data_IF_990781371969
#
_entry.id   IF_990781371969
#
_cell.length_a   1.000
_cell.length_b   1.000
_cell.length_c   1.000
_cell.angle_alpha   90.00
_cell.angle_beta   90.00
_cell.angle_gamma   90.00
#
_symmetry.space_group_name_H-M   'P 1'
#
loop_
_entity.id
_entity.type
_entity.pdbx_description
1 polymer ?
#
# COMPACT_ATOMS: atom_id res chain seq x y z
N UNK A 1 14.60 -7.46 -6.55
CA UNK A 1 13.56 -7.10 -5.66
C UNK A 1 12.11 -7.89 -5.60
N UNK A 2 11.44 -8.10 -4.22
CA UNK A 2 10.13 -8.81 -4.15
C UNK A 2 9.37 -7.59 -4.69
N UNK A 3 8.11 -8.55 -5.37
CA UNK A 3 6.93 -7.54 -5.52
C UNK A 3 5.85 -7.86 -4.82
N UNK A 4 5.57 -6.56 -4.57
CA UNK A 4 4.10 -6.51 -3.63
C UNK A 4 3.15 -6.86 -3.96
N UNK A 5 2.84 -8.24 -2.89
CA UNK A 5 1.36 -8.86 -2.84
C UNK A 5 0.36 -8.78 -2.11
N UNK A 6 -0.90 -9.08 -3.08
CA UNK A 6 -2.02 -8.84 -2.15
C UNK A 6 -2.48 -10.33 -1.35
N UNK A 7 -2.36 -9.86 0.00
CA UNK A 7 -2.45 -11.14 0.48
C UNK A 7 -4.36 -11.17 1.32
N UNK A 8 -5.29 -11.76 0.37
CA UNK A 8 -6.38 -11.55 0.57
C UNK A 8 -7.38 -12.46 1.41
N UNK A 9 -6.38 -13.05 2.06
CA UNK A 9 -6.87 -13.75 3.21
C UNK A 9 -6.68 -12.76 4.57
N UNK A 10 -5.91 -11.96 4.71
CA UNK A 10 -5.47 -11.56 5.83
C UNK A 10 -6.04 -9.75 5.44
N UNK A 11 -6.55 -9.39 3.81
CA UNK A 11 -6.58 -8.36 3.66
C UNK A 11 -5.65 -6.86 3.67
N UNK A 12 -4.85 -7.49 3.47
CA UNK A 12 -3.09 -6.50 3.72
C UNK A 12 -2.37 -6.69 2.37
N UNK A 13 -1.65 -5.70 2.02
CA UNK A 13 -0.71 -5.78 0.63
C UNK A 13 0.77 -5.75 2.04
N UNK A 14 1.60 -7.25 0.74
CA UNK A 14 2.47 -7.51 1.17
C UNK A 14 3.86 -7.07 0.76
N UNK A 15 5.29 -7.33 1.36
CA UNK A 15 6.04 -6.87 0.63
C UNK A 15 7.30 -7.32 1.64
N UNK A 16 7.92 -8.64 1.02
CA UNK A 16 9.20 -9.07 1.55
C UNK A 16 10.70 -8.59 1.46
N UNK A 17 11.26 -8.41 2.81
CA UNK A 17 12.72 -8.31 2.18
C UNK A 17 13.45 -8.61 3.85
N UNK A 18 14.64 -9.28 3.00
CA UNK A 18 15.55 -9.67 4.03
C UNK A 18 14.72 -10.59 5.26
N UNK A 19 14.05 -11.39 5.05
CA UNK A 19 13.08 -12.33 6.06
C UNK A 19 12.37 -11.69 6.16
N UNK A 20 11.67 -10.28 6.81
CA UNK A 20 10.85 -9.47 7.53
C UNK A 20 9.42 -9.07 6.30
N UNK A 21 8.58 -9.02 6.96
CA UNK A 21 7.37 -8.60 5.77
C UNK A 21 7.01 -6.92 6.55
N UNK A 22 6.74 -6.34 5.83
CA UNK A 22 6.03 -5.19 5.41
C UNK A 22 5.10 -5.11 5.60
N UNK A 23 3.88 -4.46 5.34
CA UNK A 23 1.97 -4.63 5.20
C UNK A 23 1.47 -3.35 5.64
N UNK A 24 0.68 -3.64 4.59
CA UNK A 24 -0.48 -2.10 4.51
C UNK A 24 -2.25 -2.74 4.55
N UNK A 25 -2.53 -3.05 5.67
CA UNK A 25 -3.73 -3.52 6.18
C UNK A 25 -4.81 -2.30 5.21
N UNK A 26 -6.01 -2.93 4.99
CA UNK A 26 -6.88 -2.28 4.06
C UNK A 26 -8.63 -3.18 3.99
N UNK A 27 -9.08 -2.41 3.56
CA UNK A 27 -10.99 -3.00 3.82
C UNK A 27 -11.03 -2.81 2.58
N UNK A 28 -12.02 -3.53 1.93
CA UNK A 28 -12.74 -3.67 0.79
C UNK A 28 -14.13 -2.96 0.10
N UNK A 29 -14.47 -2.25 -0.55
CA UNK A 29 -15.65 -1.42 -0.85
C UNK A 29 -16.06 -1.88 -2.29
N UNK A 30 -17.24 -2.13 -2.59
CA UNK A 30 -17.84 -2.11 -3.84
C UNK A 30 -16.67 -1.38 -5.15
N UNK A 31 -16.27 -0.65 -4.84
CA UNK A 31 -15.37 0.38 -5.45
C UNK A 31 -14.55 1.21 -5.25
N UNK A 32 -13.98 0.74 -3.82
CA UNK A 32 -12.80 1.36 -3.41
C UNK A 32 -11.76 0.63 -2.49
N UNK A 33 -10.39 0.78 -2.47
CA UNK A 33 -9.85 -0.14 -0.88
C UNK A 33 -9.24 1.09 -0.35
N UNK A 34 -9.80 0.51 1.24
CA UNK A 34 -9.48 1.60 1.91
C UNK A 34 -8.07 1.45 2.81
N UNK A 35 -7.05 2.11 2.92
CA UNK A 35 -5.65 1.18 3.48
C UNK A 35 -5.82 2.15 4.60
N UNK A 36 -5.99 1.38 5.32
CA UNK A 36 -6.08 1.87 7.36
C UNK A 36 -4.99 2.04 7.93
N UNK A 37 -3.90 1.08 7.28
CA UNK A 37 -2.33 1.30 8.48
C UNK A 37 -1.45 0.45 7.96
N UNK A 38 -0.32 1.04 7.93
CA UNK A 38 1.14 0.50 7.14
C UNK A 38 1.97 0.55 8.45
N UNK A 39 2.76 -0.60 8.02
CA UNK A 39 4.03 -1.04 8.97
C UNK A 39 4.64 -1.71 8.45
N UNK A 40 5.97 -0.85 8.70
CA UNK A 40 7.51 -1.57 8.35
C UNK A 40 8.20 -2.03 9.50
N UNK A 41 8.67 -3.66 9.89
CA UNK A 41 9.70 -3.87 10.93
C UNK A 41 10.41 -3.32 10.81
N UNK A 42 11.01 -2.78 12.65
CA UNK A 42 12.22 -2.10 12.72
C UNK A 42 13.63 -1.76 11.69
N UNK A 43 13.97 -3.42 11.96
CA UNK A 43 15.12 -3.50 10.91
C UNK A 43 15.14 -3.04 9.53
N UNK A 44 13.79 -2.78 8.95
CA UNK A 44 14.00 -2.31 7.49
C UNK A 44 13.39 -0.62 7.63
N UNK A 45 13.39 -0.24 8.64
CA UNK A 45 13.22 1.51 8.32
C UNK A 45 14.15 1.96 8.05
N UNK A 46 14.19 3.37 7.47
CA UNK A 46 15.46 3.90 7.05
C UNK A 46 15.24 3.52 5.28
N UNK A 47 14.95 2.36 4.83
CA UNK A 47 15.09 2.00 3.40
C UNK A 47 14.48 2.33 2.63
N UNK A 48 13.49 3.17 2.89
CA UNK A 48 12.23 3.17 1.86
C UNK A 48 11.51 2.51 1.37
N UNK A 49 11.28 0.97 2.12
CA UNK A 49 10.06 0.03 2.21
C UNK A 49 8.89 0.62 1.91
N UNK A 50 8.70 1.26 2.93
CA UNK A 50 7.21 1.78 3.05
C UNK A 50 6.45 2.87 1.74
N UNK A 51 7.78 3.06 1.13
CA UNK A 51 7.20 3.72 -0.06
C UNK A 51 7.13 2.91 -1.27
N UNK A 52 8.12 1.62 -1.14
CA UNK A 52 7.85 0.48 -2.28
C UNK A 52 6.52 -0.15 -2.15
N UNK A 53 6.34 -0.40 -0.85
CA UNK A 53 5.25 -1.27 -0.47
C UNK A 53 3.67 -0.10 -1.03
N UNK A 54 3.77 0.69 -0.25
CA UNK A 54 2.41 1.82 -0.97
C UNK A 54 2.65 1.52 -2.35
N UNK A 55 3.78 2.05 -3.18
CA UNK A 55 3.46 2.24 -4.55
C UNK A 55 2.94 0.73 -5.60
N UNK A 56 3.24 0.01 -4.84
CA UNK A 56 3.03 -1.58 -5.02
C UNK A 56 2.00 -1.58 -4.33
N UNK A 57 1.25 -1.11 -3.96
CA UNK A 57 -0.44 -1.43 -3.27
C UNK A 57 -0.95 -0.48 -4.09
N UNK A 58 -0.69 0.63 -4.54
CA UNK A 58 -1.64 1.34 -5.60
C UNK A 58 -1.19 0.46 -6.67
N UNK A 59 -0.70 0.27 -7.36
CA UNK A 59 -0.61 -0.31 -8.82
C UNK A 59 -1.45 -1.38 -8.54
N UNK A 60 -1.78 -2.52 -8.05
CA UNK A 60 -2.09 -3.12 -7.96
C UNK A 60 -3.66 -2.53 -7.62
N UNK A 61 -4.13 -2.26 -6.86
CA UNK A 61 -5.53 -1.13 -6.91
C UNK A 61 -5.56 -0.51 -8.02
N UNK A 62 -4.93 -0.17 -9.14
CA UNK A 62 -4.95 0.38 -10.30
C UNK A 62 -5.48 -0.74 -11.14
N UNK A 63 -5.07 -1.67 -11.23
CA UNK A 63 -5.05 -2.83 -12.14
C UNK A 63 -6.48 -3.59 -11.91
N UNK A 64 -6.95 -3.58 -10.30
CA UNK A 64 -8.01 -3.95 -9.94
C UNK A 64 -9.14 -3.14 -10.39
N UNK A 65 -8.97 -2.23 -11.10
CA UNK A 65 -9.91 -0.82 -11.65
C UNK A 65 -10.66 -0.32 -10.02
N UNK A 66 -10.08 -0.66 -8.98
CA UNK A 66 -10.82 0.32 -7.98
C UNK A 66 -9.77 1.95 -7.66
N UNK A 67 -10.92 2.56 -6.56
CA UNK A 67 -9.96 3.30 -6.29
C UNK A 67 -9.61 3.16 -4.71
N UNK A 68 -8.56 4.82 -4.28
CA UNK A 68 -8.22 4.26 -3.58
C UNK A 68 -8.80 5.03 -2.19
N UNK A 69 -8.94 4.84 -1.17
CA UNK A 69 -9.48 5.77 0.14
C UNK A 69 -8.18 5.80 1.19
N UNK A 70 -7.55 7.04 1.37
CA UNK A 70 -6.28 6.97 2.24
C UNK A 70 -6.84 7.01 3.47
N UNK A 71 -6.86 6.04 4.89
CA UNK A 71 -7.07 6.22 6.02
C UNK A 71 -5.19 6.16 6.78
N UNK A 72 -4.41 6.44 6.44
CA UNK A 72 -3.23 5.99 6.89
C UNK A 72 -2.48 7.26 6.94
N UNK A 73 -1.66 7.93 7.32
CA UNK A 73 -1.31 9.07 7.14
C UNK A 73 -0.41 9.26 6.40
N UNK A 74 0.44 8.09 6.39
CA UNK A 74 1.36 8.00 5.99
C UNK A 74 1.04 8.09 3.94
N UNK A 75 0.28 7.19 4.29
CA UNK A 75 -0.82 6.85 2.18
C UNK A 75 -1.39 7.94 2.14
N UNK A 76 -1.71 8.80 2.78
CA UNK A 76 -2.54 10.39 2.64
C UNK A 76 -0.46 10.95 1.87
N UNK A 77 -0.09 11.14 2.92
CA UNK A 77 1.31 11.61 2.37
C UNK A 77 1.96 11.21 1.08
N UNK A 78 1.80 10.18 0.68
CA UNK A 78 2.57 9.41 -0.08
C UNK A 78 1.99 9.95 -1.83
N UNK A 79 0.53 9.97 -1.25
CA UNK A 79 -0.27 10.47 -2.45
C UNK A 79 -0.28 11.64 -2.94
N UNK A 80 0.13 12.65 -1.67
CA UNK A 80 0.26 14.15 -2.23
C UNK A 80 1.18 14.24 -2.97
N UNK A 81 2.44 13.57 -2.42
CA UNK A 81 3.62 13.44 -3.04
C UNK A 81 4.05 12.95 -4.44
N UNK A 82 3.05 12.10 -5.07
CA UNK A 82 3.09 11.16 -6.01
C UNK A 82 1.86 11.59 -6.75
N UNK A 83 1.77 12.78 -7.42
CA UNK A 83 0.62 12.61 -8.74
C UNK A 83 0.27 11.74 -9.76
N UNK A 84 1.16 11.34 -9.65
CA UNK A 84 0.88 10.30 -10.98
C UNK A 84 -0.11 9.11 -10.50
N UNK A 85 -0.83 9.44 -8.64
CA UNK A 85 -1.77 8.18 -8.48
C UNK A 85 -2.92 9.14 -8.36
N UNK A 86 -2.76 10.40 -8.14
CA UNK A 86 -3.89 11.43 -8.33
C UNK A 86 -5.68 10.64 -9.10
N UNK A 87 -5.31 10.05 -10.10
CA UNK A 87 -6.56 8.97 -10.41
C UNK A 87 -6.98 7.93 -10.09
N UNK A 88 -6.44 7.76 -8.63
CA UNK A 88 -7.07 6.56 -7.82
C UNK A 88 -8.14 7.30 -6.42
N UNK A 89 -7.90 8.58 -6.35
CA UNK A 89 -8.51 9.12 -5.35
C UNK A 89 -9.48 9.77 -5.37
N UNK A 90 -10.06 9.65 -6.80
CA UNK A 90 -12.08 9.84 -6.62
C UNK A 90 -11.95 10.83 -7.65
#
# INVERSE_FOLDING_TARGET
>A
MAAVRDNKIQNRFELDVDGAVAFANYRVTPSAVIITHTETPHALRGRGIASELVKGALELIRADGRKVIARCGFVVDYLRKNPQFADLTG
#
